data_IF_046226924855
#
_entry.id   IF_046226924855
#
_cell.length_a   1.000
_cell.length_b   1.000
_cell.length_c   1.000
_cell.angle_alpha   90.00
_cell.angle_beta   90.00
_cell.angle_gamma   90.00
#
_symmetry.space_group_name_H-M   'P 1'
#
loop_
_entity.id
_entity.type
_entity.pdbx_description
1 polymer ?
#
# COMPACT_ATOMS: atom_id res chain seq x y z
N UNK A 1 -3.19 -2.50 -18.24
CA UNK A 1 -3.76 -2.67 -16.85
C UNK A 1 -2.99 -4.45 -16.57
N UNK A 2 -2.37 -4.55 -15.81
CA UNK A 2 -1.88 -6.13 -15.86
C UNK A 2 -3.40 -7.13 -15.67
N UNK A 3 -3.90 -8.22 -16.40
CA UNK A 3 -4.62 -8.67 -16.40
C UNK A 3 -4.50 -9.73 -15.02
N UNK A 4 -3.37 -9.94 -14.33
CA UNK A 4 -3.19 -11.06 -13.39
C UNK A 4 -3.11 -10.79 -12.12
N UNK A 5 -3.49 -9.11 -12.03
CA UNK A 5 -3.44 -8.20 -11.06
C UNK A 5 -4.69 -9.05 -9.85
N UNK A 6 -4.58 -9.50 -9.04
CA UNK A 6 -4.95 -9.41 -7.62
C UNK A 6 -6.30 -11.57 -8.50
N UNK A 7 -5.17 -11.85 -9.24
CA UNK A 7 -6.05 -13.15 -10.11
C UNK A 7 -5.79 -14.11 -9.40
N UNK A 8 -4.93 -14.33 -8.27
CA UNK A 8 -4.59 -15.59 -7.27
C UNK A 8 -5.76 -15.43 -6.29
N UNK A 9 -6.30 -14.15 -5.66
CA UNK A 9 -7.18 -14.30 -4.73
C UNK A 9 -8.84 -15.47 -5.11
N UNK A 10 -8.85 -15.78 -3.32
CA UNK A 10 -10.24 -16.61 -3.55
C UNK A 10 -11.19 -15.73 -3.63
N UNK A 11 -12.36 -16.52 -4.10
CA UNK A 11 -13.66 -15.56 -4.02
C UNK A 11 -13.99 -16.21 -2.18
N UNK A 12 -14.60 -14.93 -1.50
CA UNK A 12 -15.32 -14.43 -0.59
C UNK A 12 -16.19 -15.76 -0.31
N UNK A 13 -16.03 -16.48 0.81
CA UNK A 13 -16.88 -17.54 1.03
C UNK A 13 -18.52 -17.11 0.64
N UNK A 14 -19.31 -17.78 0.77
CA UNK A 14 -20.58 -17.51 0.53
C UNK A 14 -21.37 -17.35 2.21
N UNK A 15 -21.11 -17.98 2.99
CA UNK A 15 -21.22 -17.44 4.56
C UNK A 15 -21.29 -15.97 4.67
N UNK A 16 -19.93 -15.34 4.06
CA UNK A 16 -19.73 -14.03 4.30
C UNK A 16 -20.50 -12.91 3.97
N UNK A 17 -21.09 -13.61 2.73
CA UNK A 17 -22.09 -12.04 1.77
C UNK A 17 -22.86 -12.21 2.68
N UNK A 18 -23.85 -12.58 3.18
CA UNK A 18 -24.77 -12.51 3.70
C UNK A 18 -24.62 -11.41 5.37
N UNK A 19 -23.34 -11.65 5.85
CA UNK A 19 -22.54 -11.29 7.23
C UNK A 19 -22.08 -9.80 7.03
N UNK A 20 -21.81 -9.34 5.45
CA UNK A 20 -21.11 -8.24 4.71
C UNK A 20 -22.84 -7.35 4.78
N UNK A 21 -23.41 -7.77 4.01
CA UNK A 21 -24.76 -7.22 4.25
C UNK A 21 -25.46 -6.70 5.41
N UNK A 22 -25.35 -7.77 6.41
CA UNK A 22 -25.96 -7.36 7.71
C UNK A 22 -25.26 -6.22 8.55
N UNK A 23 -23.84 -6.09 8.44
CA UNK A 23 -22.66 -5.26 8.74
C UNK A 23 -23.02 -4.49 8.42
N UNK A 24 -23.46 -3.89 7.38
CA UNK A 24 -23.71 -2.38 6.24
C UNK A 24 -24.77 -1.90 6.68
N UNK A 25 -26.19 -2.43 6.98
CA UNK A 25 -26.88 -2.64 7.65
C UNK A 25 -26.89 -1.89 9.02
N UNK A 26 -26.30 -2.54 10.33
CA UNK A 26 -25.76 -2.20 11.44
C UNK A 26 -24.88 -0.67 11.29
N UNK A 27 -24.25 -0.84 10.78
CA UNK A 27 -23.44 0.48 10.63
C UNK A 27 -24.52 1.66 9.62
N UNK A 28 -25.28 1.48 8.90
CA UNK A 28 -26.21 2.64 8.45
C UNK A 28 -26.59 3.07 9.90
N UNK A 29 -26.89 2.12 10.57
CA UNK A 29 -28.59 1.74 11.63
C UNK A 29 -28.12 3.06 12.96
N UNK A 30 -26.05 2.78 12.66
CA UNK A 30 -25.46 3.83 13.74
C UNK A 30 -25.16 5.26 13.07
N UNK A 31 -26.04 5.30 11.88
CA UNK A 31 -25.36 6.28 11.19
C UNK A 31 -23.79 7.06 10.93
N UNK A 32 -23.43 5.77 10.54
CA UNK A 32 -21.99 5.29 9.80
C UNK A 32 -21.79 5.32 8.83
N UNK A 33 -20.93 6.84 7.95
CA UNK A 33 -21.20 6.99 6.53
C UNK A 33 -20.51 5.38 5.65
N UNK A 34 -21.12 5.24 4.67
CA UNK A 34 -20.11 3.85 3.84
C UNK A 34 -20.08 4.55 2.42
N UNK A 35 -19.23 4.48 2.10
CA UNK A 35 -18.46 4.91 0.47
C UNK A 35 -18.47 3.63 -0.51
N UNK A 36 -18.61 3.98 -1.56
CA UNK A 36 -18.53 2.65 -2.75
C UNK A 36 -18.51 3.63 -4.13
N UNK A 37 -17.67 2.90 -4.70
CA UNK A 37 -16.88 3.64 -5.97
C UNK A 37 -16.61 2.25 -6.34
N UNK A 38 -17.88 1.40 -7.47
CA UNK A 38 -17.49 1.26 -8.93
C UNK A 38 -16.03 1.55 -9.73
N UNK A 39 -15.39 0.24 -9.65
CA UNK A 39 -13.86 0.17 -10.76
C UNK A 39 -12.81 1.00 -10.11
N UNK A 40 -13.36 1.42 -8.67
CA UNK A 40 -12.21 1.76 -7.39
C UNK A 40 -11.80 1.11 -6.50
N UNK A 41 -10.68 0.68 -5.76
CA UNK A 41 -10.49 -0.15 -4.32
C UNK A 41 -11.01 0.56 -3.25
N UNK A 42 -11.20 -0.41 -2.60
CA UNK A 42 -11.60 0.67 -0.71
C UNK A 42 -10.39 1.49 -0.12
N UNK A 43 -9.29 0.97 -0.76
CA UNK A 43 -7.57 2.07 -0.62
C UNK A 43 -7.48 2.97 -1.32
N UNK A 44 -8.10 2.66 -2.35
CA UNK A 44 -8.18 4.16 -3.42
C UNK A 44 -9.33 5.38 -2.60
N UNK A 45 -10.43 4.68 -2.40
CA UNK A 45 -11.45 5.56 -1.62
C UNK A 45 -10.94 6.49 -0.36
N UNK A 46 -10.14 5.42 0.39
CA UNK A 46 -9.64 6.01 1.84
C UNK A 46 -8.03 6.90 1.58
N UNK A 47 -7.31 6.70 0.86
CA UNK A 47 -6.43 7.74 0.46
C UNK A 47 -7.30 8.98 0.28
N UNK A 48 -8.19 9.04 -1.33
CA UNK A 48 -8.25 9.72 -1.53
C UNK A 48 -9.44 10.79 -0.27
N UNK A 49 -9.92 10.35 0.77
CA UNK A 49 -10.78 10.99 2.08
C UNK A 49 -9.70 11.20 2.48
N UNK A 50 -8.47 10.67 3.02
CA UNK A 50 -7.73 10.98 3.55
C UNK A 50 -7.10 12.48 2.64
N UNK A 51 -6.63 12.55 2.02
CA UNK A 51 -5.73 13.33 1.36
C UNK A 51 -6.78 14.72 1.27
N UNK A 52 -8.07 14.49 0.99
CA UNK A 52 -9.24 15.64 0.33
C UNK A 52 -9.11 16.28 2.21
N UNK A 53 -9.69 15.89 3.15
CA UNK A 53 -9.73 15.98 4.24
C UNK A 53 -8.59 16.86 5.20
N UNK A 54 -7.17 15.98 4.99
CA UNK A 54 -5.60 17.30 5.02
C UNK A 54 -5.67 17.97 4.41
N UNK A 55 -6.15 18.09 3.34
CA UNK A 55 -6.14 19.74 2.73
C UNK A 55 -6.61 20.29 3.53
N UNK A 56 -8.11 20.26 4.05
CA UNK A 56 -9.20 21.14 4.89
C UNK A 56 -8.59 20.88 6.04
N UNK A 57 -7.08 20.80 6.55
CA UNK A 57 -6.38 21.11 8.04
C UNK A 57 -7.23 19.86 9.10
N UNK A 58 -7.77 19.00 8.60
CA UNK A 58 -8.73 17.88 9.57
C UNK A 58 -7.46 17.03 9.69
N UNK A 59 -7.63 15.98 11.03
CA UNK A 59 -6.32 15.27 11.32
C UNK A 59 -7.39 14.05 11.32
N UNK A 60 -6.62 12.90 10.53
CA UNK A 60 -7.27 11.62 9.92
C UNK A 60 -6.55 10.59 10.91
N UNK A 61 -7.56 9.44 11.00
CA UNK A 61 -6.71 8.32 11.14
C UNK A 61 -7.54 7.16 10.21
N UNK A 62 -6.47 6.38 9.25
CA UNK A 62 -6.91 5.46 8.61
C UNK A 62 -6.81 4.00 9.21
N UNK A 63 -7.71 3.31 9.43
CA UNK A 63 -7.24 2.52 10.46
C UNK A 63 -8.21 0.70 9.68
N UNK A 64 -6.80 0.40 9.56
CA UNK A 64 -6.98 -1.01 8.54
C UNK A 64 -5.65 -1.95 8.77
N UNK A 65 -6.32 -2.99 8.71
CA UNK A 65 -5.11 -4.33 8.42
C UNK A 65 -3.53 -3.88 7.53
N UNK A 66 -4.32 -3.15 6.64
CA UNK A 66 -3.44 -3.40 5.03
C UNK A 66 -2.37 -2.24 5.47
N UNK A 67 -0.92 -2.81 5.02
CA UNK A 67 -0.19 -2.10 5.42
C UNK A 67 0.61 -1.68 3.91
N UNK A 68 -0.20 -1.71 2.83
CA UNK A 68 -0.15 -0.56 1.75
C UNK A 68 -0.38 0.83 1.78
N UNK A 69 -1.24 1.25 2.87
CA UNK A 69 -1.86 1.78 3.07
C UNK A 69 -0.41 3.21 3.77
N UNK A 70 0.25 2.31 4.67
CA UNK A 70 1.43 3.38 5.18
C UNK A 70 2.31 4.30 3.93
N UNK A 71 1.45 4.40 2.52
CA UNK A 71 1.97 5.21 1.68
C UNK A 71 1.47 6.63 2.26
N UNK A 72 0.32 6.59 2.28
CA UNK A 72 -0.32 7.71 3.06
C UNK A 72 -0.43 8.63 3.99
N UNK A 73 0.84 7.83 4.87
CA UNK A 73 1.06 8.20 6.54
C UNK A 73 1.75 9.66 6.21
N UNK A 74 1.36 10.80 7.09
CA UNK A 74 1.73 12.20 6.83
C UNK A 74 1.15 12.99 8.13
N UNK A 75 1.81 13.97 8.45
CA UNK A 75 1.87 14.90 9.45
C UNK A 75 0.44 14.90 10.07
N UNK A 76 -0.61 14.91 9.21
CA UNK A 76 -2.17 14.89 9.54
C UNK A 76 -2.91 13.52 9.28
N UNK A 77 -2.03 12.40 8.74
CA UNK A 77 -2.97 11.44 8.22
C UNK A 77 -1.71 9.98 9.49
N UNK A 78 -2.60 9.79 10.00
CA UNK A 78 -1.63 8.58 10.81
C UNK A 78 -2.69 7.30 10.73
N UNK A 79 -1.79 5.88 10.34
CA UNK A 79 -2.27 4.71 9.70
C UNK A 79 -2.58 4.31 11.24
N UNK A 80 -3.71 3.76 11.60
CA UNK A 80 -3.79 2.65 12.33
C UNK A 80 -3.75 1.30 12.48
N UNK A 81 -2.55 0.41 12.70
CA UNK A 81 -2.65 -0.96 12.31
C UNK A 81 -3.51 -1.68 13.58
N UNK A 82 -4.15 -2.60 13.15
CA UNK A 82 -4.36 -3.24 14.17
C UNK A 82 -3.91 -4.83 13.70
N UNK A 83 -3.34 -5.27 14.96
CA UNK A 83 -2.56 -6.33 15.15
C UNK A 83 -2.99 -7.50 16.78
N UNK A 84 -3.83 -8.79 16.10
CA UNK A 84 -4.44 -9.46 16.85
C UNK A 84 -3.75 -10.53 17.29
N UNK A 85 -2.88 -10.84 18.44
CA UNK A 85 -2.32 -11.95 18.83
C UNK A 85 -3.08 -12.75 19.94
N UNK A 86 -2.33 -13.92 19.37
CA UNK A 86 -3.23 -14.83 21.19
C UNK A 86 -3.35 -14.01 22.78
N UNK A 87 -3.07 -13.03 23.12
CA UNK A 87 -2.96 -11.71 23.71
C UNK A 87 -3.76 -10.61 23.79
N UNK A 88 -4.59 -10.76 22.68
CA UNK A 88 -5.79 -9.60 22.39
C UNK A 88 -4.94 -8.92 21.19
N UNK A 89 -5.70 -8.03 21.17
CA UNK A 89 -5.81 -6.50 19.76
C UNK A 89 -5.18 -5.92 19.96
N UNK A 90 -3.91 -5.88 19.73
CA UNK A 90 -2.93 -4.35 19.73
C UNK A 90 -3.24 -3.71 18.82
N UNK A 91 -3.24 -2.11 18.75
CA UNK A 91 -3.32 -1.14 18.06
C UNK A 91 -2.13 -0.41 17.75
N UNK A 92 -1.46 -0.63 16.25
CA UNK A 92 -0.38 0.10 16.10
C UNK A 92 -0.05 1.74 15.31
N UNK A 93 -0.04 2.67 15.74
CA UNK A 93 -0.23 4.00 15.20
C UNK A 93 1.18 4.37 14.58
N UNK A 94 0.90 4.61 13.32
CA UNK A 94 2.06 4.54 12.32
C UNK A 94 1.88 6.28 11.27
N UNK A 95 3.30 7.38 12.14
CA UNK A 95 3.37 8.11 11.30
C UNK A 95 4.46 8.47 10.74
N UNK A 96 4.76 9.06 9.61
CA UNK A 96 6.29 9.44 8.69
C UNK A 96 6.73 8.48 9.57
N UNK A 97 7.74 9.07 10.83
CA UNK A 97 8.91 8.76 11.40
C UNK A 97 8.73 7.04 12.05
N UNK A 98 7.36 7.11 12.36
CA UNK A 98 7.53 5.10 12.41
C UNK A 98 7.05 4.25 11.27
N UNK A 99 6.83 5.11 10.30
CA UNK A 99 7.15 4.09 8.66
C UNK A 99 8.64 4.07 8.95
N UNK A 100 9.57 5.56 8.73
CA UNK A 100 11.32 5.59 8.64
C UNK A 100 11.60 4.73 9.50
N UNK A 101 11.18 4.61 11.01
CA UNK A 101 12.26 3.88 12.31
C UNK A 101 11.79 2.19 11.10
N UNK A 102 10.55 1.57 11.20
CA UNK A 102 10.17 0.09 10.66
C UNK A 102 10.90 -0.30 9.51
N UNK A 103 10.93 0.52 8.53
CA UNK A 103 11.13 0.40 7.23
C UNK A 103 12.00 0.96 6.63
N UNK A 104 13.06 2.28 7.13
CA UNK A 104 14.42 2.57 6.87
C UNK A 104 14.14 3.02 5.53
N UNK A 105 12.86 3.26 5.58
CA UNK A 105 12.37 4.42 3.73
C UNK A 105 10.91 5.25 4.58
N UNK A 106 10.70 6.45 3.90
CA UNK A 106 9.50 7.59 3.65
C UNK A 106 8.16 6.96 3.23
N UNK A 107 7.37 7.38 3.94
CA UNK A 107 5.70 6.98 3.17
C UNK A 107 5.67 7.12 1.85
N UNK A 108 6.35 7.61 1.01
CA UNK A 108 6.41 7.91 -0.41
C UNK A 108 7.18 6.86 -1.53
N UNK A 109 8.78 6.26 -0.54
CA UNK A 109 9.36 5.56 -0.88
C UNK A 109 8.98 4.09 -0.40
N UNK A 110 8.04 4.11 0.39
CA UNK A 110 7.41 2.67 0.78
C UNK A 110 6.72 2.02 -0.40
N UNK A 111 6.06 2.99 -1.75
CA UNK A 111 5.84 2.34 -2.88
C UNK A 111 6.99 1.59 -3.77
N UNK A 112 7.81 2.19 -3.97
CA UNK A 112 9.34 1.67 -4.24
C UNK A 112 10.25 0.30 -3.70
N UNK A 113 9.75 0.15 -2.95
CA UNK A 113 10.04 -0.82 -2.00
C UNK A 113 9.16 -2.01 -2.51
N UNK A 114 7.90 -1.90 -2.19
CA UNK A 114 6.64 -2.99 -2.69
C UNK A 114 6.76 -3.12 -4.29
N UNK A 115 7.22 -2.03 -4.90
CA UNK A 115 7.07 -2.02 -6.09
C UNK A 115 8.51 -3.45 -6.93
N UNK A 116 9.51 -2.94 -5.82
CA UNK A 116 10.28 -3.63 -6.08
C UNK A 116 10.67 -5.22 -5.79
N UNK A 117 9.85 -5.59 -4.40
CA UNK A 117 9.83 -6.97 -4.07
C UNK A 117 8.35 -7.49 -4.27
N UNK A 118 7.73 -6.78 -4.61
CA UNK A 118 6.15 -7.36 -5.17
C UNK A 118 5.70 -7.58 -4.21
N UNK A 119 4.15 -7.94 -4.50
CA UNK A 119 3.51 -8.81 -3.33
C UNK A 119 2.33 -9.96 -3.94
N UNK A 120 2.44 -10.87 -3.25
CA UNK A 120 2.05 -12.07 -3.55
C UNK A 120 0.60 -12.24 -3.31
N UNK A 121 0.51 -11.38 -2.05
CA UNK A 121 -1.21 -11.46 -2.09
C UNK A 121 -2.06 -10.89 -3.17
N UNK A 122 -1.46 -9.61 -3.38
CA UNK A 122 -1.89 -8.84 -4.94
C UNK A 122 -1.37 -9.34 -6.35
N UNK A 123 -0.55 -10.17 -6.10
CA UNK A 123 0.24 -10.88 -7.67
C UNK A 123 0.63 -9.64 -8.29
N UNK A 124 1.47 -8.92 -7.58
CA UNK A 124 2.31 -7.97 -8.33
C UNK A 124 3.17 -8.21 -8.29
N UNK A 125 4.17 -8.43 -9.37
CA UNK A 125 5.20 -9.28 -10.00
C UNK A 125 6.64 -8.65 -9.12
N UNK A 126 6.83 -7.33 -9.17
CA UNK A 126 8.01 -6.57 -8.77
C UNK A 126 8.90 -7.41 -9.32
N UNK A 127 10.09 -7.42 -9.09
CA UNK A 127 11.69 -7.24 -9.88
C UNK A 127 12.27 -9.02 -9.27
N UNK A 128 12.12 -9.74 -10.11
CA UNK A 128 13.26 -11.02 -10.06
C UNK A 128 14.53 -11.03 -9.29
N UNK A 129 14.15 -11.95 -7.69
CA UNK A 129 15.62 -11.85 -7.34
C UNK A 129 15.40 -10.71 -6.17
N UNK A 130 15.02 -9.50 -5.95
CA UNK A 130 15.14 -8.36 -5.80
C UNK A 130 13.59 -8.76 -4.38
N UNK A 131 14.23 -9.06 -3.53
CA UNK A 131 13.32 -9.31 -1.48
C UNK A 131 13.70 -7.90 -1.17
N UNK A 132 12.35 -8.06 0.12
CA UNK A 132 12.12 -7.14 0.69
C UNK A 132 13.51 -6.50 1.30
N UNK A 133 14.40 -6.89 1.58
CA UNK A 133 16.01 -6.71 2.23
C UNK A 133 16.81 -6.16 1.37
N UNK A 134 17.03 -6.19 0.19
CA UNK A 134 17.37 -5.50 -1.01
C UNK A 134 16.76 -4.53 -1.58
N UNK A 135 15.46 -4.48 -1.73
CA UNK A 135 14.60 -3.71 -2.16
C UNK A 135 14.93 -2.22 -1.16
N UNK A 136 14.64 -2.39 0.32
CA UNK A 136 14.86 -1.37 1.20
C UNK A 136 16.34 -0.82 0.99
N UNK A 137 16.92 -1.34 0.53
CA UNK A 137 18.83 -1.21 0.66
C UNK A 137 18.89 -0.54 -0.66
N UNK A 138 18.46 -0.61 -1.94
CA UNK A 138 18.17 0.36 -2.89
C UNK A 138 17.85 1.27 -2.59
N UNK A 139 16.36 1.44 -2.33
CA UNK A 139 15.54 2.78 -2.19
C UNK A 139 15.93 3.41 -0.88
N UNK A 140 16.26 3.09 0.24
CA UNK A 140 17.19 3.74 1.25
C UNK A 140 18.18 4.86 0.73
N UNK A 141 19.16 3.64 -0.35
CA UNK A 141 20.21 4.75 -0.98
C UNK A 141 20.05 5.33 -1.85
N UNK A 142 18.87 5.25 -3.00
CA UNK A 142 18.73 5.94 -4.01
C UNK A 142 17.16 6.41 -4.05
N UNK A 143 16.50 6.75 -2.97
CA UNK A 143 15.23 7.36 -3.01
C UNK A 143 13.61 7.31 -3.92
N UNK A 144 14.10 6.70 -5.23
CA UNK A 144 13.42 5.76 -5.79
C UNK A 144 13.76 4.95 -6.94
N UNK A 145 12.83 4.29 -7.90
CA UNK A 145 13.14 3.50 -8.85
C UNK A 145 14.19 4.14 -9.75
N UNK A 146 13.59 4.78 -10.39
CA UNK A 146 14.19 5.72 -11.26
C UNK A 146 15.71 6.15 -11.45
N UNK A 147 15.79 6.43 -10.12
CA UNK A 147 16.98 7.04 -9.38
C UNK A 147 18.04 6.17 -9.22
N UNK A 148 18.08 4.87 -8.54
CA UNK A 148 18.69 3.41 -8.33
C UNK A 148 18.88 3.06 -10.13
N UNK A 149 17.99 3.12 -11.17
CA UNK A 149 18.45 2.63 -12.59
C UNK A 149 19.31 3.72 -13.47
N UNK A 150 19.09 5.16 -12.83
CA UNK A 150 20.33 5.85 -13.27
C UNK A 150 21.62 5.49 -12.58
N UNK A 151 21.53 4.95 -11.46
CA UNK A 151 22.94 4.41 -10.57
C UNK A 151 23.27 3.18 -11.01
N UNK A 152 22.87 2.42 -12.13
CA UNK A 152 22.91 0.43 -12.16
C UNK A 152 24.34 0.38 -11.52
N UNK A 153 25.38 0.96 -12.10
CA UNK A 153 26.72 0.19 -12.12
C UNK A 153 27.16 0.40 -10.31
N UNK A 154 26.20 1.44 -9.49
CA UNK A 154 26.41 1.32 -7.95
C UNK A 154 25.64 0.27 -7.58
N UNK A 155 24.63 -0.28 -8.19
CA UNK A 155 23.87 -1.19 -7.37
C UNK A 155 24.91 -2.73 -6.71
N UNK A 156 24.22 -3.22 -5.91
CA UNK A 156 24.76 -4.04 -4.82
C UNK A 156 23.34 -5.43 -4.54
N UNK A 157 23.59 -6.74 -4.36
CA UNK A 157 24.45 -6.95 -5.24
C UNK A 157 24.81 -7.12 -6.75
N UNK A 158 25.32 -7.75 -7.35
CA UNK A 158 25.51 -7.59 -8.80
C UNK A 158 24.01 -8.41 -9.46
N UNK A 159 23.73 -9.37 -8.36
CA UNK A 159 22.53 -9.82 -8.98
C UNK A 159 21.11 -8.80 -8.94
N UNK A 160 21.32 -8.16 -7.89
CA UNK A 160 19.81 -7.23 -7.77
C UNK A 160 20.03 -5.99 -9.15
N UNK A 161 21.29 -5.57 -9.32
CA UNK A 161 21.53 -4.68 -10.61
C UNK A 161 21.13 -5.23 -11.50
N UNK A 162 21.77 -6.51 -12.21
CA UNK A 162 21.63 -7.12 -13.65
C UNK A 162 19.64 -7.66 -13.60
N UNK A 163 18.89 -7.86 -12.12
CA UNK A 163 17.69 -7.78 -12.54
C UNK A 163 16.62 -6.54 -12.97
N UNK A 164 17.47 -5.75 -11.88
CA UNK A 164 16.91 -4.27 -12.40
C UNK A 164 16.95 -3.78 -13.45
N UNK A 165 18.29 -3.93 -13.96
CA UNK A 165 18.77 -3.90 -15.76
C UNK A 165 17.81 -4.46 -16.53
N UNK A 166 17.88 -5.93 -16.33
CA UNK A 166 16.43 -6.41 -17.28
C UNK A 166 15.33 -6.46 -17.02
N UNK A 167 14.86 -5.93 -15.35
CA UNK A 167 13.31 -5.54 -15.47
C UNK A 167 12.65 -4.23 -15.31
N UNK A 168 13.31 -3.45 -15.81
CA UNK A 168 12.75 -2.43 -15.49
C UNK A 168 11.49 -2.02 -15.71
N UNK A 169 10.85 -2.18 -16.75
CA UNK A 169 9.65 -2.18 -17.12
C UNK A 169 8.40 -2.85 -16.18
N UNK A 170 9.04 -4.06 -15.73
CA UNK A 170 8.12 -4.72 -14.58
C UNK A 170 8.46 -3.72 -12.95
N UNK A 171 9.52 -3.33 -12.85
CA UNK A 171 9.56 -2.51 -11.75
C UNK A 171 8.40 -1.09 -11.71
N UNK A 172 8.29 -0.29 -13.03
CA UNK A 172 7.75 0.21 -13.09
C UNK A 172 5.86 0.36 -13.11
N UNK A 173 5.96 -0.58 -14.09
CA UNK A 173 4.17 -1.55 -13.77
C UNK A 173 3.87 -2.04 -12.14
N UNK A 174 5.02 -2.53 -11.82
CA UNK A 174 4.08 -3.37 -10.34
C UNK A 174 4.53 -1.60 -9.03
N UNK A 175 5.07 -0.30 -9.87
CA UNK A 175 4.81 0.54 -9.02
C UNK A 175 3.37 0.97 -9.28
N UNK A 176 3.23 1.07 -10.66
CA UNK A 176 1.81 1.81 -11.00
C UNK A 176 0.51 0.42 -10.02
N UNK A 177 1.05 -0.65 -10.15
CA UNK A 177 -0.16 -1.54 -9.05
C UNK A 177 -0.04 -1.24 -7.88
N UNK A 178 1.23 -1.17 -7.19
CA UNK A 178 0.93 -0.35 -5.63
C UNK A 178 0.89 0.79 -4.98
N UNK A 179 0.38 2.30 -6.34
CA UNK A 179 0.23 3.39 -5.67
C UNK A 179 -1.21 3.17 -5.59
N UNK A 180 -1.45 3.77 -4.44
CA UNK A 180 -2.92 3.82 -4.51
C UNK A 180 -3.19 5.41 -4.63
N UNK A 181 -4.54 5.51 -5.39
CA UNK A 181 -5.33 6.30 -6.51
C UNK A 181 -5.88 7.56 -5.47
N UNK A 182 -4.99 8.80 -5.70
CA UNK A 182 -5.64 9.82 -4.47
C UNK A 182 -6.96 10.75 -5.07
N UNK A 183 -7.39 10.86 -6.15
CA UNK A 183 -8.38 11.27 -6.49
C UNK A 183 -9.69 10.69 -7.19
N UNK A 184 -10.03 9.95 -6.69
CA UNK A 184 -11.48 9.06 -6.76
C UNK A 184 -12.35 10.32 -7.03
N UNK A 185 -13.12 9.89 -7.99
CA UNK A 185 -14.56 10.69 -7.86
C UNK A 185 -15.58 10.11 -6.55
N UNK A 186 -14.93 10.31 -5.94
CA UNK A 186 -15.87 10.27 -4.59
C UNK A 186 -16.63 11.25 -3.71
N UNK A 187 -17.76 11.54 -3.93
CA UNK A 187 -18.79 12.49 -3.00
C UNK A 187 -18.62 11.55 -1.41
N UNK A 188 -18.65 12.98 -0.08
CA UNK A 188 -18.34 12.45 0.88
C UNK A 188 -18.77 13.82 2.29
#
# INVERSE_FOLDING_TARGET
MYEAYKGTRKPMPEELHEQVALMKEVLTAMGVPILTLPGYEADDILGTVAKRSQKEGIQVSVVSGDRDLLQLADEHIKIRIPKTSRGGTEVHDYYPEDVKREYQVTPAEFIDVKALMGDSSDNIPGVPSIGEKTATAIISAYGSIENAYAHLEEIRPPRAKKALEEHYDMAQMSKELATICLDCPVEF
#
